data_IF_373877432006
#
_entry.id   IF_373877432006
#
_cell.length_a   1.000
_cell.length_b   1.000
_cell.length_c   1.000
_cell.angle_alpha   90.00
_cell.angle_beta   90.00
_cell.angle_gamma   90.00
#
_symmetry.space_group_name_H-M   'P 1'
#
loop_
_entity.id
_entity.type
_entity.pdbx_description
1 polymer ?
#
# COMPACT_ATOMS: atom_id res chain seq x y z
N UNK A 1 -3.58 9.37 48.36
CA UNK A 1 -4.75 8.13 47.41
C UNK A 1 -5.42 8.58 46.66
N UNK A 2 -4.55 8.67 45.59
CA UNK A 2 -5.41 8.90 44.13
C UNK A 2 -5.75 8.02 43.47
N UNK A 3 -7.23 7.46 43.23
CA UNK A 3 -7.26 6.19 42.27
C UNK A 3 -7.80 6.56 41.04
N UNK A 4 -6.39 5.01 40.15
CA UNK A 4 -7.08 5.05 38.88
C UNK A 4 -8.47 5.03 37.78
N UNK A 5 -8.51 5.04 36.91
CA UNK A 5 -8.99 3.92 35.82
C UNK A 5 -9.81 4.79 34.91
N UNK A 6 -9.29 5.07 33.56
CA UNK A 6 -9.62 4.43 32.39
C UNK A 6 -10.59 3.82 32.27
N UNK A 7 -11.46 4.63 30.89
CA UNK A 7 -12.27 4.54 29.99
C UNK A 7 -13.08 5.21 29.63
N UNK A 8 -12.75 5.87 28.51
CA UNK A 8 -13.23 5.13 26.80
C UNK A 8 -12.53 5.89 25.43
N UNK A 9 -11.99 5.48 25.24
CA UNK A 9 -11.57 6.38 23.78
C UNK A 9 -11.74 4.39 22.68
N UNK A 10 -12.67 5.27 21.33
CA UNK A 10 -12.42 4.36 20.06
C UNK A 10 -13.69 4.38 19.79
N UNK A 11 -14.10 5.21 18.86
CA UNK A 11 -15.45 5.20 18.15
C UNK A 11 -15.74 6.17 17.45
N UNK A 12 -14.94 7.44 17.08
CA UNK A 12 -15.53 8.49 16.72
C UNK A 12 -14.38 9.37 15.47
N UNK A 13 -13.43 8.06 14.86
CA UNK A 13 -12.61 8.69 14.17
C UNK A 13 -12.50 7.92 12.76
N UNK A 14 -13.56 6.94 12.41
CA UNK A 14 -13.70 5.64 11.26
C UNK A 14 -14.47 6.66 10.76
N UNK A 15 -15.51 7.28 10.71
CA UNK A 15 -16.31 7.81 9.69
C UNK A 15 -16.09 8.72 8.90
N UNK A 16 -14.72 9.73 9.20
CA UNK A 16 -14.35 10.91 8.06
C UNK A 16 -13.60 10.36 7.12
N UNK A 17 -13.10 9.18 6.75
CA UNK A 17 -11.84 8.77 6.32
C UNK A 17 -12.57 7.94 4.41
N UNK A 18 -13.43 7.48 5.04
CA UNK A 18 -14.44 6.90 4.12
C UNK A 18 -15.30 7.89 2.97
N UNK A 19 -15.79 9.05 3.68
CA UNK A 19 -16.85 9.64 2.92
C UNK A 19 -16.07 10.87 1.68
N UNK A 20 -14.68 11.18 2.13
CA UNK A 20 -14.35 11.62 0.86
C UNK A 20 -13.79 10.93 -0.16
N UNK A 21 -14.28 9.81 -0.14
CA UNK A 21 -13.66 8.63 -1.31
C UNK A 21 -14.36 8.87 -2.60
N UNK A 22 -15.66 9.54 -2.74
CA UNK A 22 -16.60 9.90 -3.61
C UNK A 22 -16.72 11.15 -4.45
N UNK A 23 -15.36 11.65 -4.28
CA UNK A 23 -15.79 13.56 -5.44
C UNK A 23 -14.73 13.82 -5.97
N UNK A 24 -13.70 13.41 -6.10
CA UNK A 24 -12.66 14.08 -7.57
C UNK A 24 -11.98 11.93 -7.90
N UNK A 25 -12.70 11.27 -8.71
CA UNK A 25 -12.52 11.23 -9.78
C UNK A 25 -12.50 11.48 -11.09
N UNK A 26 -11.34 12.26 -10.92
CA UNK A 26 -11.09 12.99 -12.08
C UNK A 26 -10.02 12.91 -12.71
N UNK A 27 -8.96 12.12 -13.06
CA UNK A 27 -7.55 12.44 -13.98
C UNK A 27 -7.29 10.35 -13.99
N UNK A 28 -8.38 9.89 -14.65
CA UNK A 28 -7.71 8.21 -15.42
C UNK A 28 -7.25 9.34 -16.66
N UNK A 29 -5.63 9.22 -16.17
CA UNK A 29 -4.99 9.59 -17.60
C UNK A 29 -5.06 8.90 -19.23
N UNK A 30 -6.63 8.86 -19.49
CA UNK A 30 -6.53 8.71 -20.97
C UNK A 30 -5.38 8.85 -21.32
N UNK A 31 -4.64 8.28 -21.95
CA UNK A 31 -3.74 8.30 -23.19
C UNK A 31 -4.12 9.39 -24.44
N UNK A 32 -3.56 10.82 -24.34
CA UNK A 32 -3.46 11.86 -25.48
C UNK A 32 -4.16 11.15 -26.66
N UNK A 33 -4.39 10.35 -27.42
CA UNK A 33 -4.55 10.04 -28.86
C UNK A 33 -5.86 9.76 -29.25
N UNK A 34 -6.19 11.12 -29.34
CA UNK A 34 -7.53 11.92 -30.08
C UNK A 34 -7.67 12.98 -30.28
N UNK A 35 -6.85 14.34 -30.09
CA UNK A 35 -6.60 15.49 -30.55
C UNK A 35 -5.79 15.64 -31.24
N UNK A 36 -5.02 15.18 -32.60
CA UNK A 36 -5.31 15.87 -34.06
C UNK A 36 -5.37 15.18 -34.95
N UNK A 37 -6.55 13.95 -35.26
CA UNK A 37 -6.28 13.40 -36.28
C UNK A 37 -8.18 13.14 -36.76
N UNK A 38 -8.85 14.86 -36.48
CA UNK A 38 -9.97 14.79 -37.37
C UNK A 38 -9.63 15.95 -38.98
N UNK A 39 -9.35 15.07 -39.65
CA UNK A 39 -9.39 15.23 -41.44
C UNK A 39 -8.74 14.70 -41.90
N UNK A 40 -9.66 13.80 -42.35
CA UNK A 40 -8.86 12.77 -43.90
C UNK A 40 -9.03 11.35 -42.74
N UNK A 41 -9.26 10.36 -42.85
CA UNK A 41 -9.94 9.39 -43.39
C UNK A 41 -10.86 8.36 -43.31
N UNK A 42 -12.24 8.60 -43.91
CA UNK A 42 -13.11 7.73 -44.07
C UNK A 42 -12.71 6.30 -44.69
N UNK A 43 -12.86 4.97 -44.13
CA UNK A 43 -12.87 3.77 -44.54
C UNK A 43 -12.15 2.73 -43.82
N UNK A 44 -13.35 1.39 -43.35
CA UNK A 44 -12.34 0.24 -42.70
C UNK A 44 -12.63 0.40 -41.33
N UNK A 45 -13.50 0.00 -40.64
CA UNK A 45 -13.97 -0.07 -39.01
C UNK A 45 -13.05 -1.27 -38.80
N UNK A 46 -12.36 -0.98 -37.61
CA UNK A 46 -12.47 -2.05 -36.28
C UNK A 46 -11.55 -1.39 -35.42
N UNK A 47 -12.79 -0.54 -34.96
CA UNK A 47 -12.61 -0.23 -33.24
C UNK A 47 -12.74 -1.42 -32.21
N UNK A 48 -11.98 -2.21 -32.09
CA UNK A 48 -11.66 -3.25 -31.32
C UNK A 48 -9.64 -3.09 -31.07
N UNK A 49 -9.77 -2.50 -29.55
CA UNK A 49 -8.75 -3.12 -28.96
C UNK A 49 -9.35 -2.90 -27.13
N UNK A 50 -10.68 -3.62 -26.42
CA UNK A 50 -10.51 -2.74 -24.91
C UNK A 50 -9.69 -2.69 -24.25
N UNK A 51 -8.73 -1.64 -24.28
CA UNK A 51 -7.53 -1.37 -23.18
C UNK A 51 -8.31 -1.24 -22.44
N UNK A 52 -8.15 -1.85 -21.24
CA UNK A 52 -9.15 -1.96 -20.02
C UNK A 52 -7.74 -0.45 -19.44
N UNK A 53 -8.39 0.33 -19.62
CA UNK A 53 -7.80 2.04 -18.44
C UNK A 53 -8.14 1.10 -17.27
N UNK A 54 -7.54 0.40 -16.21
CA UNK A 54 -7.87 0.35 -15.00
C UNK A 54 -7.74 2.36 -14.10
N UNK A 55 -8.77 2.38 -13.73
CA UNK A 55 -8.27 3.79 -12.87
C UNK A 55 -8.43 4.00 -11.78
N UNK A 56 -7.99 1.93 -11.08
CA UNK A 56 -8.16 1.34 -9.66
C UNK A 56 -6.42 0.48 -9.75
N UNK A 57 -5.90 0.52 -8.63
CA UNK A 57 -4.91 -0.58 -8.45
C UNK A 57 -5.23 -1.93 -8.59
N UNK A 58 -5.15 -2.75 -8.93
CA UNK A 58 -5.80 -4.37 -9.29
C UNK A 58 -5.15 -4.78 -7.38
N UNK A 59 -5.93 -4.88 -6.54
CA UNK A 59 -5.63 -5.17 -5.50
C UNK A 59 -5.59 -6.94 -5.04
N UNK A 60 -5.95 -7.32 -5.87
CA UNK A 60 -6.37 -9.04 -6.15
C UNK A 60 -4.83 -10.20 -5.20
N UNK A 61 -5.13 -10.27 -4.14
CA UNK A 61 -4.03 -10.74 -3.54
C UNK A 61 -2.99 -12.76 -3.92
N UNK A 62 -2.13 -12.25 -4.60
CA UNK A 62 -1.53 -13.29 -4.64
C UNK A 62 -0.73 -14.44 -3.86
N UNK A 63 -0.32 -13.77 -2.97
CA UNK A 63 0.16 -15.00 -1.81
C UNK A 63 0.50 -13.54 -0.39
N UNK A 64 0.19 -14.42 0.38
CA UNK A 64 0.51 -13.50 1.96
C UNK A 64 1.07 -14.81 2.73
N UNK A 65 2.86 -14.54 2.92
CA UNK A 65 3.49 -15.17 3.81
C UNK A 65 3.69 -14.29 5.32
N UNK A 66 3.59 -15.39 6.23
CA UNK A 66 3.76 -15.16 7.59
C UNK A 66 4.74 -15.83 8.18
N UNK A 67 5.75 -15.00 9.00
CA UNK A 67 6.72 -15.83 9.16
C UNK A 67 6.28 -16.40 11.05
N UNK A 68 7.54 -17.37 10.81
CA UNK A 68 7.20 -18.44 12.65
C UNK A 68 7.08 -17.93 13.53
N UNK A 69 8.04 -17.38 14.04
CA UNK A 69 8.40 -15.69 15.23
C UNK A 69 7.52 -15.19 15.26
N UNK A 70 6.81 -14.67 16.39
CA UNK A 70 6.01 -14.14 16.98
C UNK A 70 6.89 -13.12 18.13
N UNK A 71 6.22 -11.57 17.85
CA UNK A 71 6.41 -10.71 19.22
C UNK A 71 5.16 -10.74 20.22
N UNK A 72 5.77 -10.27 21.35
CA UNK A 72 4.40 -10.66 22.27
C UNK A 72 4.03 -8.87 22.57
N UNK A 73 2.90 -8.62 23.88
CA UNK A 73 2.66 -7.46 24.15
C UNK A 73 4.03 -7.07 24.33
N UNK A 74 4.17 -5.47 24.36
CA UNK A 74 5.08 -4.70 24.80
C UNK A 74 6.96 -5.04 24.27
N UNK A 75 7.16 -5.46 22.94
CA UNK A 75 7.76 -6.00 22.37
C UNK A 75 8.11 -4.22 21.72
N UNK A 76 9.42 -3.64 22.00
CA UNK A 76 9.93 -2.98 21.06
C UNK A 76 9.76 -2.72 19.89
N UNK A 77 9.77 -3.86 19.15
CA UNK A 77 10.04 -4.31 17.74
C UNK A 77 8.26 -4.14 17.11
N UNK A 78 7.16 -3.76 17.79
CA UNK A 78 5.86 -3.42 17.50
C UNK A 78 5.94 -1.78 17.50
N UNK A 79 6.43 -1.05 17.69
CA UNK A 79 6.83 0.10 17.65
C UNK A 79 7.63 0.21 16.07
N UNK A 80 9.00 -0.34 16.08
CA UNK A 80 9.78 -0.66 14.85
C UNK A 80 8.71 -0.34 13.44
N UNK A 81 8.34 -1.97 14.03
CA UNK A 81 7.33 -2.33 12.52
C UNK A 81 5.56 -1.16 12.22
N UNK A 82 5.31 -0.59 13.19
CA UNK A 82 4.49 0.44 12.94
C UNK A 82 5.01 2.01 12.29
N UNK A 83 6.28 1.89 12.57
CA UNK A 83 6.99 2.92 11.62
C UNK A 83 7.39 2.52 10.59
N UNK A 84 7.71 1.81 10.56
CA UNK A 84 8.23 0.81 9.04
C UNK A 84 7.08 0.90 7.61
N UNK A 85 5.92 0.52 8.42
CA UNK A 85 5.16 0.49 7.59
C UNK A 85 4.27 1.33 7.45
N UNK A 86 4.16 2.52 8.18
CA UNK A 86 3.69 3.70 7.68
C UNK A 86 4.41 4.67 6.91
N UNK A 87 5.81 4.11 6.87
CA UNK A 87 7.06 4.85 6.10
C UNK A 87 6.80 4.73 4.70
N UNK A 88 6.45 2.97 4.93
CA UNK A 88 7.08 2.22 3.36
C UNK A 88 5.46 3.11 2.61
N UNK A 89 4.27 2.79 2.95
CA UNK A 89 2.91 3.34 2.38
C UNK A 89 3.38 4.87 1.74
N UNK A 90 4.33 5.37 2.72
CA UNK A 90 4.36 7.32 2.22
C UNK A 90 5.04 7.67 1.42
N UNK A 91 6.24 6.98 1.41
CA UNK A 91 7.51 6.87 0.93
C UNK A 91 7.73 6.32 -0.50
N UNK A 92 7.18 5.31 -1.09
CA UNK A 92 6.88 4.35 -1.64
C UNK A 92 6.47 4.89 -3.24
N UNK A 93 5.45 5.66 -2.88
CA UNK A 93 4.27 6.87 -3.96
C UNK A 93 5.30 7.63 -4.46
N UNK A 94 6.60 8.12 -4.47
CA UNK A 94 7.13 9.18 -4.06
C UNK A 94 8.58 8.92 -4.55
N UNK A 95 9.07 7.77 -4.39
CA UNK A 95 10.30 7.48 -4.89
C UNK A 95 10.26 7.16 -5.72
N UNK A 96 11.27 6.96 -6.72
CA UNK A 96 11.66 7.24 -8.28
C UNK A 96 11.68 5.68 -8.28
N UNK A 97 10.81 5.09 -9.53
CA UNK A 97 10.44 4.07 -9.53
C UNK A 97 9.82 2.80 -9.12
N UNK A 98 9.15 3.75 -7.57
CA UNK A 98 8.48 2.80 -7.15
C UNK A 98 8.41 1.62 -5.85
N UNK A 99 10.01 1.79 -5.94
CA UNK A 99 10.70 0.54 -5.21
C UNK A 99 11.76 1.27 -4.04
N UNK A 100 10.79 0.94 -2.72
CA UNK A 100 11.70 1.51 -1.52
C UNK A 100 11.79 1.10 -0.63
N UNK A 101 12.83 1.05 -0.13
CA UNK A 101 13.16 -0.03 1.59
C UNK A 101 13.58 1.34 2.65
N UNK A 102 13.24 0.58 3.78
CA UNK A 102 13.74 1.71 5.26
C UNK A 102 13.77 0.51 6.52
N UNK A 103 14.94 0.92 7.02
CA UNK A 103 14.94 0.52 8.34
C UNK A 103 14.45 1.63 9.29
N UNK A 104 13.89 0.84 10.24
CA UNK A 104 13.29 1.82 11.73
C UNK A 104 14.14 2.31 12.34
N UNK A 105 14.59 3.33 12.81
CA UNK A 105 15.55 4.33 13.82
C UNK A 105 15.44 3.70 14.77
N UNK A 106 15.13 2.83 15.36
CA UNK A 106 15.08 2.84 17.08
C UNK A 106 15.93 1.10 17.06
N UNK A 107 17.06 1.45 17.82
CA UNK A 107 18.35 0.42 18.18
C UNK A 107 17.55 -0.62 18.96
N UNK A 108 16.88 -0.53 19.81
CA UNK A 108 16.40 -1.88 20.74
C UNK A 108 15.98 -2.87 19.57
N UNK A 109 14.90 -2.33 19.06
CA UNK A 109 14.75 -3.52 17.95
C UNK A 109 14.28 -2.96 16.58
N UNK A 110 15.01 -3.45 15.40
CA UNK A 110 14.97 -2.98 14.09
C UNK A 110 13.92 -3.55 13.73
N UNK A 111 13.19 -2.34 12.53
CA UNK A 111 12.07 -3.55 11.62
C UNK A 111 12.74 -2.58 10.63
N UNK A 112 13.08 -3.82 9.25
CA UNK A 112 13.37 -3.77 8.04
C UNK A 112 12.06 -4.27 7.25
N UNK A 113 12.15 -2.94 6.24
CA UNK A 113 10.98 -3.12 5.03
C UNK A 113 11.11 -3.28 3.92
N UNK A 114 10.84 -3.58 2.89
CA UNK A 114 10.41 -2.98 1.36
C UNK A 114 8.94 -3.32 0.98
N UNK A 115 8.37 -2.12 0.24
CA UNK A 115 7.63 -1.79 -0.71
C UNK A 115 7.73 -1.96 -2.07
N UNK A 116 6.92 -1.97 -2.90
CA UNK A 116 7.29 -1.82 -4.66
C UNK A 116 5.83 -2.18 -4.82
N UNK A 117 5.49 -0.93 -6.10
CA UNK A 117 4.58 -0.90 -6.92
C UNK A 117 4.44 -0.76 -8.31
N UNK A 118 3.54 -1.60 -9.41
CA UNK A 118 4.01 -1.40 -10.86
C UNK A 118 3.94 -0.23 -11.19
N UNK A 119 5.29 0.47 -11.90
CA UNK A 119 5.51 1.37 -12.37
C UNK A 119 4.39 2.29 -13.25
N UNK A 120 3.43 1.46 -13.73
CA UNK A 120 2.43 1.95 -14.48
C UNK A 120 1.20 2.54 -13.23
N UNK A 121 1.18 2.56 -11.97
CA UNK A 121 0.32 3.92 -11.21
C UNK A 121 0.90 4.83 -10.91
N UNK A 122 -0.33 5.54 -10.79
CA UNK A 122 0.45 7.08 -9.87
C UNK A 122 0.30 6.70 -8.86
N UNK A 123 0.83 7.58 -7.46
CA UNK A 123 1.09 7.95 -6.76
C UNK A 123 0.15 7.87 -5.71
N UNK A 124 -0.87 8.01 -6.20
CA UNK A 124 -2.20 7.91 -5.27
C UNK A 124 -2.79 6.11 -5.27
N UNK A 125 -2.65 5.98 -6.50
CA UNK A 125 -2.94 4.54 -6.56
C UNK A 125 -2.03 3.55 -6.17
N UNK A 126 -0.62 3.83 -6.22
CA UNK A 126 0.75 3.06 -5.92
C UNK A 126 0.00 3.18 -3.42
N UNK A 127 -0.28 4.20 -3.47
CA UNK A 127 -0.57 4.75 -1.68
C UNK A 127 -1.53 3.37 -1.48
N UNK A 128 -2.88 3.36 -2.81
CA UNK A 128 -4.10 2.62 -2.20
C UNK A 128 -3.81 1.04 -2.28
N UNK A 129 -3.24 0.94 -3.06
CA UNK A 129 -2.54 -0.38 -3.09
C UNK A 129 -1.46 -1.00 -1.84
N UNK A 130 -0.68 -0.20 -1.48
CA UNK A 130 -0.01 -0.32 -0.27
C UNK A 130 -0.93 -0.36 1.16
N UNK A 131 -2.01 0.31 0.98
CA UNK A 131 -2.60 0.33 2.54
C UNK A 131 -2.70 -1.05 1.90
N UNK A 132 -3.99 -1.59 1.32
CA UNK A 132 -4.23 -2.70 1.19
C UNK A 132 -3.52 -4.13 1.54
N UNK A 133 -2.48 -4.51 0.92
CA UNK A 133 -1.39 -5.35 1.55
C UNK A 133 -1.09 -5.12 2.77
N UNK A 134 -0.80 -3.79 3.58
CA UNK A 134 -0.50 -3.58 4.75
C UNK A 134 -1.74 -4.21 5.68
N UNK A 135 -3.35 -4.15 5.44
CA UNK A 135 -3.95 -4.47 5.77
C UNK A 135 -3.99 -5.52 5.64
N UNK A 136 -3.97 -6.19 5.01
CA UNK A 136 -3.47 -7.87 4.26
C UNK A 136 -3.10 -8.75 5.29
N UNK A 137 -1.41 -7.76 5.17
CA UNK A 137 -0.61 -8.45 6.28
C UNK A 137 -0.93 -8.74 7.92
N UNK A 138 -1.12 -7.08 8.47
CA UNK A 138 -1.53 -6.79 9.92
C UNK A 138 -3.06 -7.80 10.43
N UNK A 139 -4.06 -8.00 9.37
CA UNK A 139 -4.95 -8.81 10.05
C UNK A 139 -4.89 -10.57 9.62
N UNK A 140 -4.15 -11.14 8.74
CA UNK A 140 -3.72 -12.15 8.48
C UNK A 140 -2.45 -12.53 9.30
N UNK A 141 -1.26 -12.25 9.55
CA UNK A 141 0.22 -12.44 9.97
C UNK A 141 0.00 -12.34 11.43
N UNK A 142 -0.86 -11.69 12.32
CA UNK A 142 -0.92 -11.66 13.50
C UNK A 142 0.34 -11.86 14.49
N UNK A 143 0.73 -10.58 15.17
CA UNK A 143 2.08 -10.38 15.63
C UNK A 143 3.29 -11.23 15.17
N UNK A 144 3.02 -11.71 14.14
CA UNK A 144 4.75 -12.13 13.37
C UNK A 144 5.32 -11.47 13.21
N UNK A 145 7.01 -11.75 13.64
CA UNK A 145 8.45 -10.67 13.10
C UNK A 145 8.56 -10.43 11.70
N UNK A 146 7.73 -11.14 11.12
CA UNK A 146 8.21 -10.68 10.11
C UNK A 146 6.59 -11.23 8.54
N UNK A 147 6.57 -10.75 7.79
CA UNK A 147 5.67 -10.58 6.31
C UNK A 147 5.57 -10.45 5.45
N UNK A 148 5.11 -10.91 4.37
CA UNK A 148 4.72 -10.70 3.15
C UNK A 148 3.34 -10.66 2.57
N UNK A 149 3.19 -9.45 1.81
CA UNK A 149 2.19 -9.49 1.29
C UNK A 149 2.12 -9.68 -0.60
N UNK A 150 1.89 -10.13 -1.14
CA UNK A 150 2.00 -9.74 -2.64
C UNK A 150 0.59 -9.64 -3.28
N UNK A 151 0.06 -8.14 -3.88
CA UNK A 151 -0.74 -7.63 -4.93
C UNK A 151 -0.55 -8.31 -6.08
N UNK A 152 -1.15 -7.93 -7.09
CA UNK A 152 -1.10 -7.73 -8.25
C UNK A 152 -0.43 -6.29 -8.95
N UNK A 153 -0.58 -5.41 -8.20
CA UNK A 153 0.27 -4.23 -8.62
C UNK A 153 1.14 -3.67 -7.62
N UNK A 154 0.80 -4.79 -6.43
CA UNK A 154 1.95 -3.92 -5.44
C UNK A 154 2.70 -4.79 -4.31
N UNK A 155 3.53 -5.07 -3.39
CA UNK A 155 3.89 -5.99 -2.45
C UNK A 155 4.67 -4.95 -1.61
N UNK A 156 4.40 -5.41 -0.05
CA UNK A 156 5.04 -5.18 0.90
C UNK A 156 5.75 -6.57 1.50
N UNK A 157 7.15 -6.37 1.91
CA UNK A 157 7.72 -7.27 3.10
C UNK A 157 7.93 -6.26 4.41
N UNK A 158 7.92 -6.69 5.40
CA UNK A 158 8.74 -6.56 6.64
C UNK A 158 9.69 -7.99 7.31
N UNK A 159 10.78 -7.40 8.01
CA UNK A 159 10.89 -8.56 8.69
C UNK A 159 11.82 -7.85 10.11
N UNK A 160 12.14 -8.47 10.92
CA UNK A 160 12.59 -8.32 12.36
C UNK A 160 14.61 -8.72 11.57
N UNK A 161 14.51 -9.08 10.46
CA UNK A 161 15.99 -9.17 10.43
C UNK A 161 16.54 -8.82 9.17
N UNK A 162 17.92 -8.14 8.61
CA UNK A 162 18.03 -8.00 7.13
C UNK A 162 17.48 -8.67 6.27
N UNK A 163 17.24 -8.32 5.13
CA UNK A 163 16.77 -9.35 3.71
C UNK A 163 16.63 -8.60 2.44
N UNK A 164 17.11 -9.31 1.47
CA UNK A 164 17.72 -9.12 -0.03
C UNK A 164 16.01 -9.11 -0.77
N UNK A 165 15.19 -8.36 -1.55
CA UNK A 165 14.07 -8.50 -2.45
C UNK A 165 14.35 -7.89 -3.93
#
# INVERSE_FOLDING_TARGET
MIRSSVLTKNHTYKNQFFIFKDRLRKHCRAKWVTILLIFSIALSGYFNNSNKVSCVPNTNTTSILCNSGVFTKGDPFATSLAYVLSDLESSTPVTKGYNYNNISPFPNAFAYGHAACNSTLDSTDCTTCLGVAIESITSTCNNRIGARSVLYDCSVRYEQYPFDD
#
